data_IF_946582626733
#
_entry.id   IF_946582626733
#
_cell.length_a   1.000
_cell.length_b   1.000
_cell.length_c   1.000
_cell.angle_alpha   90.00
_cell.angle_beta   90.00
_cell.angle_gamma   90.00
#
_symmetry.space_group_name_H-M   'P 1'
#
loop_
_entity.id
_entity.type
_entity.pdbx_description
1 polymer ?
#
# COMPACT_ATOMS: atom_id res chain seq x y z
N UNK A 1 3.70 -18.56 10.42
CA UNK A 1 4.51 -16.86 10.65
C UNK A 1 4.51 -16.52 9.67
N UNK A 2 3.45 -15.24 9.76
CA UNK A 2 3.70 -14.64 8.75
C UNK A 2 4.83 -13.67 8.54
N UNK A 3 4.90 -14.41 7.29
CA UNK A 3 6.57 -13.24 6.46
C UNK A 3 5.98 -12.14 6.57
N UNK A 4 6.65 -11.23 7.29
CA UNK A 4 6.71 -9.68 7.11
C UNK A 4 7.40 -9.41 6.19
N UNK A 5 7.15 -9.23 4.63
CA UNK A 5 7.58 -8.86 3.78
C UNK A 5 7.05 -7.06 3.83
N UNK A 6 8.26 -6.47 3.85
CA UNK A 6 8.74 -4.94 3.59
C UNK A 6 7.88 -4.32 2.45
N UNK A 7 7.44 -3.60 2.45
CA UNK A 7 7.23 -3.05 1.21
C UNK A 7 8.59 -2.61 -0.14
N UNK A 8 8.71 -3.05 -1.07
CA UNK A 8 9.73 -2.35 -1.57
C UNK A 8 9.41 -0.79 -1.85
N UNK A 9 10.58 -0.05 -2.33
CA UNK A 9 10.27 1.23 -2.63
C UNK A 9 9.91 1.42 -4.19
N UNK A 10 9.70 0.84 -4.79
CA UNK A 10 8.87 0.67 -5.93
C UNK A 10 7.14 0.34 -5.96
N UNK A 11 7.04 -0.81 -4.67
CA UNK A 11 6.00 -0.77 -4.48
C UNK A 11 4.85 -0.04 -3.34
N UNK A 12 5.66 0.94 -2.69
CA UNK A 12 5.63 2.26 -2.28
C UNK A 12 4.84 3.41 -3.25
N UNK A 13 6.36 3.59 -3.73
CA UNK A 13 5.49 4.54 -5.33
C UNK A 13 4.54 4.04 -5.92
N UNK A 14 4.19 3.19 -6.64
CA UNK A 14 2.79 2.44 -6.92
C UNK A 14 1.66 2.61 -6.29
N UNK A 15 1.37 1.98 -4.85
CA UNK A 15 0.20 2.20 -3.91
C UNK A 15 0.10 3.60 -3.77
N UNK A 16 1.46 4.98 -3.86
CA UNK A 16 0.84 6.29 -4.00
C UNK A 16 0.52 7.04 -5.35
N UNK A 17 0.91 6.00 -6.38
CA UNK A 17 0.32 6.66 -7.80
C UNK A 17 -0.74 6.36 -7.78
N UNK A 18 -1.13 5.14 -7.33
CA UNK A 18 -2.86 4.84 -7.99
C UNK A 18 -3.92 5.13 -6.53
N UNK A 19 -3.62 5.56 -5.31
CA UNK A 19 -4.22 6.34 -4.61
C UNK A 19 -4.26 7.69 -5.52
N UNK A 20 -3.23 8.79 -5.60
CA UNK A 20 -3.34 9.61 -6.21
C UNK A 20 -4.42 9.54 -7.69
N UNK A 21 -4.55 8.21 -7.94
CA UNK A 21 -5.46 8.04 -9.83
C UNK A 21 -6.95 7.54 -8.68
N UNK A 22 -7.41 7.44 -7.27
CA UNK A 22 -8.51 7.47 -6.74
C UNK A 22 -8.89 6.15 -6.48
N UNK A 23 -7.46 4.87 -6.83
CA UNK A 23 -7.95 3.81 -6.86
C UNK A 23 -8.25 3.38 -5.18
N UNK A 24 -9.33 2.39 -4.80
CA UNK A 24 -9.30 1.87 -3.47
C UNK A 24 -8.36 1.05 -3.04
N UNK A 25 -8.19 0.89 -1.51
CA UNK A 25 -7.05 -0.07 -1.66
C UNK A 25 -6.80 -1.40 -1.51
N UNK A 26 -8.59 -2.33 -1.91
CA UNK A 26 -8.78 -2.86 -2.49
C UNK A 26 -8.16 -3.51 -4.13
N UNK A 27 -8.33 -2.50 -4.41
CA UNK A 27 -7.97 -2.71 -6.25
C UNK A 27 -6.92 -2.45 -6.27
N UNK A 28 -6.30 -1.70 -5.48
CA UNK A 28 -4.50 -1.56 -5.06
C UNK A 28 -4.31 -3.20 -4.65
N UNK A 29 -4.26 -3.26 -3.77
CA UNK A 29 -3.98 -5.10 -3.66
C UNK A 29 -4.20 -6.14 -4.39
N UNK A 30 -5.10 -5.94 -5.58
CA UNK A 30 -5.54 -6.84 -6.67
C UNK A 30 -4.38 -6.43 -7.47
N UNK A 31 -4.07 -5.18 -7.74
CA UNK A 31 -3.44 -4.88 -9.10
C UNK A 31 -1.68 -5.10 -8.72
N UNK A 32 -1.42 -4.71 -7.16
CA UNK A 32 -0.01 -5.18 -6.97
C UNK A 32 0.49 -6.74 -6.20
N UNK A 33 -0.48 -7.35 -5.99
CA UNK A 33 -0.76 -8.39 -5.62
C UNK A 33 -0.27 -8.65 -4.06
N UNK A 34 -0.63 -7.67 -3.52
CA UNK A 34 -0.27 -7.60 -1.91
C UNK A 34 -1.76 -7.68 -0.68
N UNK A 35 -1.19 -7.70 -0.12
CA UNK A 35 -2.47 -7.94 1.08
C UNK A 35 -3.23 -6.67 1.46
N UNK A 36 -4.30 -6.33 1.51
CA UNK A 36 -4.64 -5.11 1.94
C UNK A 36 -4.63 -4.23 3.22
N UNK A 37 -4.61 -5.48 4.14
CA UNK A 37 -3.96 -4.73 5.18
C UNK A 37 -2.40 -4.45 5.32
N UNK A 38 -1.47 -4.73 4.72
CA UNK A 38 -0.11 -4.38 4.10
C UNK A 38 -0.40 -2.56 3.58
N UNK A 39 -1.02 -2.58 2.70
CA UNK A 39 -1.48 -1.34 1.94
C UNK A 39 -2.19 -0.10 3.59
N UNK A 40 -3.31 -0.91 3.99
CA UNK A 40 -3.93 -0.10 4.92
C UNK A 40 -2.94 0.43 6.12
N UNK A 41 -1.65 -0.35 6.11
CA UNK A 41 -0.22 -0.13 7.21
C UNK A 41 0.46 0.79 6.59
N UNK A 42 0.79 0.54 5.42
CA UNK A 42 1.22 1.83 4.75
C UNK A 42 0.96 2.74 4.52
N UNK A 43 -0.44 3.17 4.13
CA UNK A 43 -1.22 4.64 4.29
C UNK A 43 -1.02 5.08 5.39
N UNK A 44 -1.58 4.48 6.69
CA UNK A 44 -1.96 4.49 8.24
C UNK A 44 -0.27 5.76 8.75
N UNK A 45 0.50 4.51 8.27
CA UNK A 45 1.90 5.01 8.54
C UNK A 45 2.53 6.47 7.47
N UNK A 46 1.96 7.15 6.43
CA UNK A 46 1.81 7.84 5.63
C UNK A 46 1.20 8.58 6.26
N UNK A 47 -0.07 8.58 6.87
CA UNK A 47 -0.61 9.91 7.63
C UNK A 47 -0.20 10.17 9.29
N UNK A 48 0.85 9.91 9.52
CA UNK A 48 1.10 10.33 10.92
C UNK A 48 1.23 11.53 11.30
N UNK A 49 1.76 12.48 10.25
CA UNK A 49 2.49 13.37 10.34
C UNK A 49 2.22 14.28 9.32
N UNK A 50 1.16 15.75 9.05
CA UNK A 50 1.08 16.67 9.27
C UNK A 50 0.04 17.60 9.53
#
# INVERSE_FOLDING_TARGET
MMRYTQLTLEQRYQIQALMKAGKNQTEIAEIIGIHKSTISREVRRNTGQR
#
